data_IF_699643392861
#
_entry.id   IF_699643392861
#
_cell.length_a   1.000
_cell.length_b   1.000
_cell.length_c   1.000
_cell.angle_alpha   90.00
_cell.angle_beta   90.00
_cell.angle_gamma   90.00
#
_symmetry.space_group_name_H-M   'P 1'
#
loop_
_entity.id
_entity.type
_entity.pdbx_description
1 polymer ?
#
# COMPACT_ATOMS: atom_id res chain seq x y z
N UNK A 1 29.09 10.83 -38.35
CA UNK A 1 27.79 11.03 -37.89
C UNK A 1 27.37 10.81 -36.33
N UNK A 2 28.59 11.48 -35.89
CA UNK A 2 28.30 10.79 -33.77
C UNK A 2 27.19 12.12 -33.49
N UNK A 3 27.27 13.47 -34.23
CA UNK A 3 26.95 14.56 -33.26
C UNK A 3 25.05 14.47 -33.68
N UNK A 4 24.69 13.85 -34.88
CA UNK A 4 22.92 14.01 -34.86
C UNK A 4 22.30 12.58 -34.44
N UNK A 5 22.91 11.67 -34.07
CA UNK A 5 22.37 10.86 -33.07
C UNK A 5 22.52 11.07 -31.55
N UNK A 6 23.70 11.79 -31.20
CA UNK A 6 23.71 12.30 -29.77
C UNK A 6 22.54 13.26 -29.63
N UNK A 7 22.30 13.88 -30.21
CA UNK A 7 20.66 15.08 -30.51
C UNK A 7 19.47 14.08 -30.56
N UNK A 8 19.24 13.49 -31.00
CA UNK A 8 18.06 12.74 -30.67
C UNK A 8 18.03 12.26 -30.18
N UNK A 9 19.37 10.55 -29.58
CA UNK A 9 18.93 10.38 -28.16
C UNK A 9 18.44 11.55 -26.86
N UNK A 10 19.76 12.63 -26.39
CA UNK A 10 18.87 13.56 -26.26
C UNK A 10 17.80 13.80 -26.41
N UNK A 11 16.52 14.33 -27.05
CA UNK A 11 15.49 14.84 -27.19
C UNK A 11 14.42 13.50 -26.51
N UNK A 12 14.64 12.08 -27.10
CA UNK A 12 13.83 10.86 -26.71
C UNK A 12 14.18 11.13 -25.39
N UNK A 13 15.35 10.97 -24.41
CA UNK A 13 15.78 10.51 -22.98
C UNK A 13 14.84 11.65 -22.63
N UNK A 14 14.65 12.96 -22.64
CA UNK A 14 13.71 14.49 -22.53
C UNK A 14 12.45 14.08 -22.23
N UNK A 15 12.02 12.95 -23.31
CA UNK A 15 10.26 12.78 -23.45
C UNK A 15 10.01 11.61 -22.91
N UNK A 16 11.32 10.66 -22.26
CA UNK A 16 11.30 9.68 -21.31
C UNK A 16 11.06 10.21 -20.20
N UNK A 17 12.10 11.14 -19.74
CA UNK A 17 11.41 11.79 -18.37
C UNK A 17 10.46 12.27 -18.01
N UNK A 18 9.81 12.90 -19.27
CA UNK A 18 8.61 13.98 -18.69
C UNK A 18 7.28 12.47 -18.52
N UNK A 19 7.74 11.82 -18.99
CA UNK A 19 6.39 10.93 -19.00
C UNK A 19 6.56 10.06 -17.93
N UNK A 20 8.00 9.76 -17.45
CA UNK A 20 8.15 8.74 -15.92
C UNK A 20 7.57 10.36 -15.04
N UNK A 21 7.85 11.63 -14.78
CA UNK A 21 7.41 12.56 -14.14
C UNK A 21 5.95 12.42 -14.33
N UNK A 22 5.12 12.26 -15.15
CA UNK A 22 3.49 12.63 -15.66
C UNK A 22 3.00 11.08 -15.04
N UNK A 23 4.08 9.80 -15.14
CA UNK A 23 3.67 8.31 -14.71
C UNK A 23 3.33 8.34 -13.00
N UNK A 24 4.40 9.22 -12.20
CA UNK A 24 4.22 9.33 -11.11
C UNK A 24 3.62 10.22 -10.39
N UNK A 25 3.24 11.05 -10.58
CA UNK A 25 2.25 12.25 -10.53
C UNK A 25 0.69 11.50 -10.70
N UNK A 26 0.50 10.50 -11.77
CA UNK A 26 -0.89 10.23 -12.16
C UNK A 26 -1.15 9.19 -10.69
N UNK A 27 -0.23 8.43 -10.35
CA UNK A 27 0.49 7.78 -9.33
C UNK A 27 -0.35 8.49 -7.62
N UNK A 28 0.38 9.44 -7.77
CA UNK A 28 0.21 9.82 -6.67
C UNK A 28 -1.30 10.31 -6.77
N UNK A 29 -1.73 11.19 -8.00
CA UNK A 29 -3.37 11.72 -7.71
C UNK A 29 -3.87 10.45 -7.57
N UNK A 30 -4.20 9.64 -7.80
CA UNK A 30 -4.95 8.07 -7.14
C UNK A 30 -4.83 7.78 -5.89
N UNK A 31 -4.09 8.24 -5.36
CA UNK A 31 -3.53 7.92 -4.04
C UNK A 31 -4.36 8.76 -3.36
N UNK A 32 -4.51 9.85 -3.88
CA UNK A 32 -5.27 11.89 -3.05
C UNK A 32 -6.56 11.95 -3.47
N UNK A 33 -7.22 10.18 -4.11
CA UNK A 33 -8.42 10.32 -4.35
C UNK A 33 -8.92 11.31 -5.56
N UNK A 34 -8.12 12.08 -6.20
CA UNK A 34 -8.51 12.62 -7.66
C UNK A 34 -8.95 11.97 -9.07
N UNK A 35 -8.32 10.76 -8.90
CA UNK A 35 -8.87 9.57 -9.96
C UNK A 35 -9.20 8.71 -9.21
N UNK A 36 -10.54 7.68 -9.58
CA UNK A 36 -11.54 6.62 -9.00
C UNK A 36 -10.51 5.14 -9.37
N UNK A 37 -10.40 4.84 -8.71
CA UNK A 37 -9.43 3.50 -8.73
C UNK A 37 -9.79 2.52 -10.00
N UNK A 38 -9.42 1.93 -10.97
CA UNK A 38 -10.35 1.51 -12.38
C UNK A 38 -10.33 0.10 -12.05
N UNK A 39 -10.19 -0.43 -10.78
CA UNK A 39 -10.45 -1.93 -9.92
C UNK A 39 -11.63 -2.14 -9.48
N UNK A 40 -11.44 -0.56 -8.47
CA UNK A 40 -12.91 -1.01 -7.07
C UNK A 40 -14.25 0.12 -7.83
N UNK A 41 -13.07 1.21 -8.99
CA UNK A 41 -14.20 2.51 -9.25
C UNK A 41 -14.47 3.50 -8.16
N UNK A 42 -13.72 3.27 -7.06
CA UNK A 42 -13.97 3.87 -5.89
C UNK A 42 -12.73 5.02 -5.97
N UNK A 43 -12.80 6.20 -5.63
CA UNK A 43 -11.82 7.46 -4.98
C UNK A 43 -11.45 6.98 -3.78
N UNK A 44 -10.29 6.28 -3.50
CA UNK A 44 -10.09 5.87 -2.04
C UNK A 44 -8.31 6.57 -1.91
N UNK A 45 -8.56 7.74 -0.72
CA UNK A 45 -7.23 8.26 -0.07
C UNK A 45 -6.63 7.22 0.68
N UNK A 46 -5.29 7.24 0.23
CA UNK A 46 -4.28 6.64 0.73
C UNK A 46 -3.39 7.78 1.27
N UNK A 47 -3.26 8.51 1.87
CA UNK A 47 -2.35 9.97 2.39
C UNK A 47 -0.51 9.51 2.34
N UNK A 48 -0.40 8.59 2.82
CA UNK A 48 0.91 8.03 3.06
C UNK A 48 2.00 7.33 1.52
N UNK A 49 0.81 6.78 0.07
CA UNK A 49 1.55 6.08 -0.32
C UNK A 49 1.32 7.62 -1.42
N UNK A 50 0.28 8.43 -1.28
CA UNK A 50 0.20 9.19 -1.84
C UNK A 50 1.93 10.32 -1.27
N UNK A 51 2.08 10.71 -0.61
CA UNK A 51 2.86 11.15 0.35
C UNK A 51 4.86 10.80 -0.67
N UNK A 52 4.63 9.36 -0.78
CA UNK A 52 6.20 8.38 -1.13
C UNK A 52 6.07 8.48 -2.33
N UNK A 53 5.30 8.87 -3.31
CA UNK A 53 5.34 9.81 -4.13
C UNK A 53 5.62 11.01 -4.84
N UNK A 54 5.29 11.91 -3.81
CA UNK A 54 5.62 12.95 -3.91
C UNK A 54 7.03 13.27 -3.44
N UNK A 55 7.11 12.48 -2.16
CA UNK A 55 8.91 12.86 -1.54
C UNK A 55 9.87 11.83 -2.64
N UNK A 56 9.12 10.86 -3.49
CA UNK A 56 10.48 10.67 -5.08
C UNK A 56 10.66 11.54 -6.14
N UNK A 57 9.20 12.14 -6.33
CA UNK A 57 9.56 13.08 -7.23
C UNK A 57 10.63 14.41 -6.89
N UNK A 58 10.45 14.48 -5.59
CA UNK A 58 10.59 15.32 -4.74
C UNK A 58 12.94 15.38 -4.84
N UNK A 59 13.06 14.31 -4.51
CA UNK A 59 14.39 13.24 -4.30
C UNK A 59 15.01 13.57 -5.99
N UNK A 60 13.85 13.00 -7.04
CA UNK A 60 14.32 13.39 -8.51
C UNK A 60 14.98 14.53 -8.56
N UNK A 61 14.29 15.60 -8.32
CA UNK A 61 14.66 17.02 -8.37
C UNK A 61 15.75 17.55 -7.76
N UNK A 62 16.02 17.05 -6.61
CA UNK A 62 17.22 17.17 -5.91
C UNK A 62 18.49 16.43 -5.89
N UNK A 63 18.19 15.12 -7.02
CA UNK A 63 19.56 14.68 -7.76
C UNK A 63 19.56 14.93 -8.69
N UNK A 64 18.39 15.56 -9.85
CA UNK A 64 19.03 15.60 -11.07
C UNK A 64 18.83 17.37 -11.42
N UNK A 65 19.35 17.86 -10.33
CA UNK A 65 19.57 19.45 -10.45
C UNK A 65 21.13 19.63 -11.22
N UNK A 66 20.39 20.85 -11.89
CA UNK A 66 21.69 20.99 -13.02
C UNK A 66 21.74 19.87 -14.27
N UNK A 67 21.43 18.87 -14.26
CA UNK A 67 21.33 17.99 -15.58
C UNK A 67 20.08 18.07 -16.07
N UNK A 68 19.10 18.54 -16.18
CA UNK A 68 17.66 18.55 -16.58
C UNK A 68 17.60 20.03 -17.69
N UNK A 69 16.91 20.01 -18.54
CA UNK A 69 16.16 20.67 -19.50
C UNK A 69 15.87 21.70 -18.98
N UNK A 70 15.78 23.18 -19.48
CA UNK A 70 14.85 23.84 -19.13
C UNK A 70 13.04 23.40 -19.16
N UNK A 71 12.72 22.55 -19.96
CA UNK A 71 11.38 22.05 -19.83
C UNK A 71 10.85 21.16 -19.13
N UNK A 72 11.99 20.12 -19.08
CA UNK A 72 12.28 18.85 -17.59
C UNK A 72 12.00 19.82 -16.36
N UNK A 73 12.42 20.69 -15.75
CA UNK A 73 12.45 21.79 -14.97
C UNK A 73 11.38 21.85 -14.44
N UNK A 74 10.77 22.70 -15.85
CA UNK A 74 9.27 23.34 -14.78
C UNK A 74 8.15 22.68 -15.34
N UNK A 75 8.22 21.06 -16.20
CA UNK A 75 7.16 19.94 -15.42
C UNK A 75 7.42 19.45 -14.16
N UNK A 76 8.70 19.22 -13.87
CA UNK A 76 9.00 18.56 -12.69
C UNK A 76 8.25 19.47 -11.69
N UNK A 77 8.77 20.49 -11.54
CA UNK A 77 8.46 21.76 -10.85
C UNK A 77 6.99 22.14 -10.47
N UNK A 78 6.44 21.95 -11.69
CA UNK A 78 5.23 22.22 -11.43
C UNK A 78 4.38 21.12 -10.90
N UNK A 79 4.68 20.16 -11.81
CA UNK A 79 3.99 19.19 -11.46
C UNK A 79 3.65 18.42 -10.13
N UNK A 80 5.36 18.80 -9.23
CA UNK A 80 5.50 18.21 -7.71
C UNK A 80 4.85 19.25 -6.75
N UNK A 81 4.36 20.98 -7.13
CA UNK A 81 3.96 21.62 -6.97
C UNK A 81 2.10 21.22 -6.42
N UNK A 82 1.70 21.01 -7.75
CA UNK A 82 0.05 21.07 -7.69
C UNK A 82 0.16 19.72 -6.65
N UNK A 83 1.33 18.63 -6.61
CA UNK A 83 0.47 17.64 -5.76
C UNK A 83 0.48 17.86 -4.25
N UNK A 84 1.36 18.41 -4.18
CA UNK A 84 2.04 19.05 -3.00
C UNK A 84 0.74 19.71 -2.39
N UNK A 85 0.14 20.59 -3.07
CA UNK A 85 -1.25 21.52 -2.83
C UNK A 85 -2.14 20.47 -2.43
N UNK A 86 -2.49 19.35 -3.32
CA UNK A 86 -3.58 18.50 -3.30
C UNK A 86 -3.56 17.84 -2.36
N UNK A 87 -2.54 17.46 -1.80
CA UNK A 87 -2.02 16.19 -1.05
C UNK A 87 -2.37 17.29 0.36
N UNK A 88 -2.03 18.69 0.99
CA UNK A 88 -2.23 19.77 1.82
C UNK A 88 -4.05 19.51 2.05
N UNK A 89 -4.59 19.15 1.04
CA UNK A 89 -6.21 19.63 0.53
C UNK A 89 -6.89 18.40 1.17
N UNK A 90 -6.34 17.61 0.57
CA UNK A 90 -6.37 15.95 0.70
C UNK A 90 -6.51 15.61 2.35
N UNK A 91 -5.37 16.11 2.99
CA UNK A 91 -5.21 15.77 4.58
C UNK A 91 -5.85 16.65 5.29
N UNK A 92 -6.59 17.91 4.72
CA UNK A 92 -6.99 18.94 5.50
C UNK A 92 -8.81 18.45 5.38
N UNK A 93 -8.98 17.55 4.17
CA UNK A 93 -10.42 17.19 4.31
C UNK A 93 -9.92 15.09 4.72
N UNK A 94 -10.54 15.32 6.45
CA UNK A 94 -10.06 14.09 7.55
C UNK A 94 -10.80 13.11 6.69
N UNK A 95 -10.17 11.67 6.06
CA UNK A 95 -10.61 10.78 5.49
C UNK A 95 -11.10 9.99 6.73
N UNK A 96 -13.03 9.97 6.87
CA UNK A 96 -13.65 9.18 7.44
C UNK A 96 -13.69 7.78 6.17
N UNK A 97 -12.27 7.02 6.18
CA UNK A 97 -12.94 5.99 5.80
C UNK A 97 -11.37 4.93 5.30
N UNK A 98 -10.16 5.20 6.20
CA UNK A 98 -9.03 4.12 6.38
C UNK A 98 -9.40 2.65 6.99
N UNK A 99 -9.91 2.29 5.79
CA UNK A 99 -10.55 0.85 5.72
C UNK A 99 -9.38 0.32 5.50
N UNK A 100 -8.01 -0.25 6.05
CA UNK A 100 -6.95 -1.05 5.86
C UNK A 100 -7.77 -2.11 5.31
N UNK A 101 -6.71 -2.55 3.84
CA UNK A 101 -6.69 -3.86 3.72
C UNK A 101 -6.00 -4.67 4.47
N UNK A 102 -6.40 -5.48 5.09
CA UNK A 102 -5.52 -6.51 5.94
C UNK A 102 -4.67 -6.99 5.69
N UNK A 103 -3.40 -6.87 6.64
CA UNK A 103 -2.12 -7.67 6.53
C UNK A 103 -2.30 -8.02 7.84
N UNK A 104 -2.02 -9.33 8.34
CA UNK A 104 -2.53 -10.20 9.07
C UNK A 104 -2.27 -9.98 10.77
N UNK A 105 -2.81 -9.81 11.46
CA UNK A 105 -2.95 -9.73 13.01
C UNK A 105 -1.83 -10.64 13.48
N UNK A 106 -0.79 -10.21 14.07
CA UNK A 106 -0.27 -10.97 15.74
C UNK A 106 0.11 -12.42 15.00
N UNK A 107 1.15 -12.76 14.95
CA UNK A 107 1.79 -13.87 15.78
C UNK A 107 2.20 -13.43 16.83
N UNK A 108 1.66 -14.23 18.28
CA UNK A 108 1.98 -13.92 19.87
C UNK A 108 2.93 -14.33 20.17
N UNK A 109 4.29 -13.81 19.99
CA UNK A 109 5.69 -13.78 20.41
C UNK A 109 5.37 -14.51 22.03
N UNK A 110 5.98 -15.48 21.79
CA UNK A 110 5.96 -16.57 23.23
C UNK A 110 7.02 -15.72 24.39
N UNK A 111 6.16 -15.09 25.79
CA UNK A 111 6.80 -15.22 26.51
C UNK A 111 7.45 -15.92 26.97
N UNK A 112 9.49 -16.04 27.01
CA UNK A 112 9.93 -16.63 27.97
C UNK A 112 9.52 -17.32 29.38
N UNK A 113 9.79 -18.92 28.64
CA UNK A 113 9.21 -19.69 29.66
C UNK A 113 9.98 -19.88 31.14
N UNK A 114 9.42 -19.43 32.36
CA UNK A 114 9.61 -19.22 33.76
C UNK A 114 9.23 -20.47 34.13
N UNK A 115 10.67 -21.41 34.25
CA UNK A 115 10.31 -23.03 34.74
C UNK A 115 9.86 -22.94 36.22
N UNK A 116 8.58 -23.58 36.12
CA UNK A 116 8.74 -24.32 37.90
C UNK A 116 9.13 -25.49 37.90
N UNK A 117 9.73 -25.63 38.63
CA UNK A 117 11.10 -26.70 39.25
C UNK A 117 9.89 -27.55 39.95
N UNK A 118 9.76 -29.17 40.02
CA UNK A 118 9.35 -29.75 40.44
C UNK A 118 8.75 -29.81 41.92
N UNK A 119 7.87 -30.15 42.81
CA UNK A 119 7.50 -31.12 43.49
C UNK A 119 6.22 -31.64 43.66
N UNK A 120 6.54 -32.74 43.71
CA UNK A 120 5.74 -34.15 44.24
C UNK A 120 4.45 -34.30 45.66
N UNK A 121 3.83 -34.80 45.71
CA UNK A 121 2.18 -35.36 45.49
C UNK A 121 1.29 -35.57 46.47
N UNK A 122 0.35 -36.48 45.77
CA UNK A 122 -0.49 -36.96 46.96
C UNK A 122 -2.16 -36.56 47.12
N UNK A 123 -3.37 -37.00 47.55
CA UNK A 123 -4.25 -37.54 46.58
C UNK A 123 -5.68 -37.38 47.17
N UNK A 124 -7.02 -37.20 46.25
CA UNK A 124 -7.93 -37.62 46.77
C UNK A 124 -9.32 -37.79 45.09
N UNK A 125 -9.30 -39.08 45.26
CA UNK A 125 -10.52 -39.38 44.21
C UNK A 125 -12.09 -39.04 45.02
N UNK A 126 -13.20 -39.79 44.33
CA UNK A 126 -13.58 -40.31 43.01
C UNK A 126 -14.76 -39.32 42.90
N UNK A 127 -15.71 -39.55 41.22
CA UNK A 127 -17.00 -39.93 41.15
C UNK A 127 -17.56 -37.99 40.76
N UNK A 128 -18.42 -38.14 39.49
CA UNK A 128 -19.30 -39.36 39.05
C UNK A 128 -19.47 -38.66 37.81
N UNK A 129 -20.18 -39.79 36.90
CA UNK A 129 -20.84 -40.18 35.66
C UNK A 129 -21.30 -39.01 34.83
N UNK A 130 -20.87 -38.57 33.10
CA UNK A 130 -22.32 -38.83 32.76
C UNK A 130 -21.55 -38.66 31.48
N UNK A 131 -21.99 -39.95 30.22
CA UNK A 131 -22.04 -39.56 28.96
C UNK A 131 -23.17 -39.24 28.48
N UNK A 132 -23.09 -38.18 27.60
CA UNK A 132 -24.17 -37.87 26.23
C UNK A 132 -23.34 -37.88 24.94
N UNK A 133 -23.82 -38.63 23.81
CA UNK A 133 -23.34 -38.83 22.64
C UNK A 133 -24.46 -37.30 22.01
N UNK A 134 -24.28 -37.12 20.97
CA UNK A 134 -25.28 -36.56 19.90
C UNK A 134 -24.32 -36.29 18.99
N UNK A 135 -24.90 -37.32 17.92
CA UNK A 135 -24.05 -36.95 17.07
C UNK A 135 -25.07 -35.35 15.60
N UNK A 136 -23.99 -34.88 14.86
CA UNK A 136 -25.17 -33.93 14.00
C UNK A 136 -24.56 -33.22 12.91
N UNK A 137 -22.93 -34.30 11.94
CA UNK A 137 -22.75 -33.90 10.99
C UNK A 137 -23.51 -33.65 9.67
N UNK A 138 -24.15 -32.80 9.50
CA UNK A 138 -25.04 -32.12 7.97
C UNK A 138 -24.18 -32.23 7.01
N UNK A 139 -24.66 -33.17 5.89
CA UNK A 139 -23.59 -33.15 4.78
C UNK A 139 -24.46 -32.76 3.55
N UNK A 140 -23.50 -32.16 2.47
CA UNK A 140 -23.76 -30.93 1.24
C UNK A 140 -24.05 -31.92 0.23
N UNK A 141 -25.39 -32.78 0.05
CA UNK A 141 -25.81 -32.91 -1.26
C UNK A 141 -26.18 -32.38 -2.97
N UNK A 142 -25.78 -32.04 -3.35
CA UNK A 142 -26.07 -31.16 -4.69
C UNK A 142 -27.56 -31.90 -5.86
N UNK A 143 -28.04 -31.32 -6.02
CA UNK A 143 -29.13 -31.84 -7.38
C UNK A 143 -29.46 -30.25 -8.36
N UNK A 144 -29.37 -30.20 -9.47
CA UNK A 144 -30.07 -29.96 -10.26
C UNK A 144 -31.01 -30.50 -10.65
N UNK A 145 -31.92 -29.80 -11.66
CA UNK A 145 -33.04 -30.29 -12.43
C UNK A 145 -34.10 -29.49 -12.79
N UNK A 146 -35.03 -29.69 -14.06
CA UNK A 146 -35.29 -29.91 -14.90
C UNK A 146 -34.69 -29.58 -16.23
#
# INVERSE_FOLDING_TARGET
MPEVQKTTLSGELSQRFIEFVMMHAQNAALFLGQIPNPKTGEAEVNLDLAKMFIDQLAMIQEKTRGNLTNEETTVLRNTLSNLQMAYVEAAGEKPEGAAQPEAPAAAPSPKPAEQPSQAKPEPSAPISSTESETESRKKFTKSYGP
#
